data_IF_356357318329
#
_entry.id   IF_356357318329
#
_cell.length_a   1.000
_cell.length_b   1.000
_cell.length_c   1.000
_cell.angle_alpha   90.00
_cell.angle_beta   90.00
_cell.angle_gamma   90.00
#
_symmetry.space_group_name_H-M   'P 1'
#
loop_
_entity.id
_entity.type
_entity.pdbx_description
1 polymer ?
#
# COMPACT_ATOMS: atom_id res chain seq x y z
N UNK A 1 1.65 -9.17 12.55
CA UNK A 1 0.49 -9.28 11.55
C UNK A 1 -0.03 -8.15 11.54
N UNK A 2 0.04 -6.67 10.31
CA UNK A 2 -1.26 -5.52 10.69
C UNK A 2 -1.33 -5.33 9.10
N UNK A 3 -2.77 -4.53 9.25
CA UNK A 3 -3.22 -4.82 7.95
C UNK A 3 -4.15 -3.15 8.02
N UNK A 4 -3.16 -2.46 6.82
CA UNK A 4 -4.11 -1.03 6.42
C UNK A 4 -4.80 -1.29 5.47
N UNK A 5 -5.80 -0.38 5.75
CA UNK A 5 -6.98 -0.41 4.65
C UNK A 5 -7.02 1.39 4.10
N UNK A 6 -6.53 1.02 2.64
CA UNK A 6 -6.27 2.51 2.28
C UNK A 6 -7.54 2.37 0.77
N UNK A 7 -7.87 3.92 0.69
CA UNK A 7 -9.09 3.91 -0.40
C UNK A 7 -7.81 4.23 -2.10
N UNK A 8 -8.45 3.57 -2.85
CA UNK A 8 -7.98 4.00 -4.52
C UNK A 8 -7.35 5.77 -4.69
N UNK A 9 -6.88 5.73 -5.58
CA UNK A 9 -6.83 7.30 -5.39
C UNK A 9 -5.91 8.43 -4.56
N UNK A 10 -6.27 9.41 -4.55
CA UNK A 10 -5.69 10.45 -3.86
C UNK A 10 -4.80 10.17 -2.66
N UNK A 11 -5.98 9.51 -1.59
CA UNK A 11 -5.26 9.48 -0.19
C UNK A 11 -4.13 8.34 -0.39
N UNK A 12 -4.33 7.19 -1.22
CA UNK A 12 -3.17 6.07 -1.51
C UNK A 12 -1.65 6.48 -2.01
N UNK A 13 -2.13 7.69 -3.13
CA UNK A 13 -0.53 8.77 -3.27
C UNK A 13 -0.25 9.30 -2.32
N UNK A 14 -1.29 10.38 -1.50
CA UNK A 14 -0.14 11.20 -0.72
C UNK A 14 0.20 9.93 0.84
N UNK A 15 0.05 8.89 0.82
CA UNK A 15 0.24 7.80 2.24
C UNK A 15 1.40 7.23 1.07
N UNK A 16 1.70 6.96 0.10
CA UNK A 16 3.08 6.53 -0.31
C UNK A 16 4.30 6.98 0.13
N UNK A 17 4.54 8.68 0.12
CA UNK A 17 5.64 9.02 0.92
C UNK A 17 5.94 8.83 2.39
N UNK A 18 4.72 8.66 2.77
CA UNK A 18 4.55 8.17 4.39
C UNK A 18 5.31 7.05 4.55
N UNK A 19 4.32 5.79 3.36
CA UNK A 19 4.78 4.54 4.17
C UNK A 19 6.48 4.72 3.33
N UNK A 20 6.90 4.95 2.38
CA UNK A 20 8.72 4.91 2.56
C UNK A 20 9.26 5.84 3.30
N UNK A 21 8.98 6.83 3.84
CA UNK A 21 9.41 7.03 4.74
C UNK A 21 9.76 6.35 5.93
N UNK A 22 8.58 5.22 6.50
CA UNK A 22 8.62 4.28 7.48
C UNK A 22 9.28 3.15 6.68
N UNK A 23 10.23 3.49 5.52
CA UNK A 23 10.84 1.76 4.76
C UNK A 23 10.07 0.61 4.42
N UNK A 24 8.71 1.02 4.75
CA UNK A 24 7.75 0.74 3.73
C UNK A 24 7.70 0.97 2.41
N UNK A 25 7.81 -0.11 1.11
CA UNK A 25 7.98 -0.28 -0.16
C UNK A 25 6.81 -1.06 -0.81
N UNK A 26 6.31 -0.14 -1.37
CA UNK A 26 5.50 -1.17 -2.55
C UNK A 26 5.92 -1.70 -3.98
N UNK A 27 5.88 -2.70 -4.23
CA UNK A 27 6.51 -3.16 -5.73
C UNK A 27 5.23 -2.92 -6.87
N UNK A 28 4.21 -3.06 -6.70
CA UNK A 28 3.09 -3.24 -7.44
C UNK A 28 3.01 -1.46 -7.81
N UNK A 29 2.38 -1.81 -9.58
CA UNK A 29 1.50 -0.48 -10.00
C UNK A 29 0.13 -0.94 -9.54
N UNK A 30 -0.42 0.22 -9.05
CA UNK A 30 -1.42 0.12 -8.22
C UNK A 30 -2.81 0.69 -9.26
N UNK A 31 -2.26 1.71 -10.22
CA UNK A 31 -3.17 2.15 -11.22
C UNK A 31 -3.68 1.24 -11.92
N UNK A 32 -2.55 0.25 -12.57
CA UNK A 32 -2.87 -0.47 -13.43
C UNK A 32 -3.26 -1.54 -13.02
N UNK A 33 -2.83 -2.26 -11.66
CA UNK A 33 -3.82 -3.35 -10.88
C UNK A 33 -4.88 -3.10 -9.99
N UNK A 34 -5.71 -4.44 -10.36
CA UNK A 34 -7.36 -5.02 -9.78
C UNK A 34 -6.61 -5.58 -8.29
N UNK A 35 -5.54 -5.78 -7.90
CA UNK A 35 -5.65 -6.27 -6.62
C UNK A 35 -5.99 -6.02 -5.55
N UNK A 36 -6.60 -6.44 -4.37
CA UNK A 36 -7.77 -5.96 -3.08
C UNK A 36 -6.56 -6.12 -2.23
N UNK A 37 -5.41 -7.13 -2.37
CA UNK A 37 -4.68 -7.25 -1.12
C UNK A 37 -3.13 -7.04 -1.81
N UNK A 38 -2.51 -6.62 -1.44
CA UNK A 38 -1.20 -5.75 -1.87
C UNK A 38 0.15 -5.71 -0.65
N UNK A 39 0.92 -7.03 -0.67
CA UNK A 39 1.97 -7.30 -0.02
C UNK A 39 3.12 -6.00 -0.37
N UNK A 40 3.56 -5.64 1.02
CA UNK A 40 4.69 -4.98 1.11
C UNK A 40 6.34 -4.96 1.38
N UNK A 41 6.95 -4.35 1.17
CA UNK A 41 8.48 -4.78 1.30
C UNK A 41 8.35 -5.39 2.81
N UNK A 42 7.31 -5.31 3.94
CA UNK A 42 7.75 -5.74 5.29
C UNK A 42 6.87 -6.78 5.69
N UNK A 43 7.06 -7.83 5.90
CA UNK A 43 6.06 -9.34 5.59
C UNK A 43 5.37 -9.30 6.50
N UNK A 44 4.89 -8.06 7.66
CA UNK A 44 4.32 -7.76 8.49
C UNK A 44 3.33 -7.54 8.28
N UNK A 45 2.94 -6.56 7.31
CA UNK A 45 2.10 -5.41 6.58
C UNK A 45 1.53 -5.62 5.53
N UNK A 46 0.07 -6.09 5.70
CA UNK A 46 -0.56 -5.67 4.33
C UNK A 46 -1.30 -4.63 4.04
N UNK A 47 -1.41 -3.95 2.94
CA UNK A 47 -2.00 -3.47 2.64
C UNK A 47 -3.64 -3.50 1.25
N UNK A 48 -4.79 -3.23 2.42
CA UNK A 48 -5.69 -3.65 1.41
C UNK A 48 -6.36 -2.72 0.93
N UNK A 49 -7.01 -2.20 -0.44
CA UNK A 49 -7.67 -1.24 -1.14
C UNK A 49 -9.02 -1.76 -0.99
N UNK A 50 -9.69 -0.47 -0.80
CA UNK A 50 -11.39 -0.59 -0.27
C UNK A 50 -11.65 0.56 -1.29
#
# INVERSE_FOLDING_TARGET
MLTLALSKGRIFEETLPMLERAGITISEDLETSRKLIIPTSHPELLIIIV
#
